data_IF_118455480863
#
_entry.id   IF_118455480863
#
_cell.length_a   1.000
_cell.length_b   1.000
_cell.length_c   1.000
_cell.angle_alpha   90.00
_cell.angle_beta   90.00
_cell.angle_gamma   90.00
#
_symmetry.space_group_name_H-M   'P 1'
#
loop_
_entity.id
_entity.type
_entity.pdbx_description
1 polymer ?
#
# COMPACT_ATOMS: atom_id res chain seq x y z
N UNK A 1 14.26 -3.20 5.88
CA UNK A 1 13.88 -2.18 6.38
C UNK A 1 12.63 -1.68 6.87
N UNK A 2 11.61 -2.74 6.51
CA UNK A 2 10.25 -2.76 7.27
C UNK A 2 9.87 -3.66 8.67
N UNK A 3 10.92 -4.73 8.23
CA UNK A 3 11.11 -6.12 9.32
C UNK A 3 11.38 -5.11 10.76
N UNK A 4 10.60 -5.50 11.72
CA UNK A 4 10.74 -5.45 13.16
C UNK A 4 9.92 -4.23 13.35
N UNK A 5 9.40 -3.85 12.77
CA UNK A 5 8.75 -2.21 12.81
C UNK A 5 6.94 -3.02 13.19
N UNK A 6 6.42 -2.04 13.97
CA UNK A 6 5.20 -2.50 14.24
C UNK A 6 4.26 -1.12 13.47
N UNK A 7 3.40 -1.83 12.93
CA UNK A 7 2.49 -0.81 12.21
C UNK A 7 1.42 -0.56 13.18
N UNK A 8 0.96 0.71 13.63
CA UNK A 8 0.16 0.89 14.43
C UNK A 8 -1.15 1.72 14.02
N UNK A 9 -0.93 2.27 12.84
CA UNK A 9 -2.18 3.11 12.75
C UNK A 9 -2.52 3.33 11.02
N UNK A 10 -3.44 3.64 10.83
CA UNK A 10 -3.58 4.20 9.02
C UNK A 10 -4.16 5.31 8.97
N UNK A 11 -3.68 6.16 8.32
CA UNK A 11 -4.37 7.44 7.88
C UNK A 11 -5.31 7.78 6.42
N UNK A 12 -6.46 7.97 6.51
CA UNK A 12 -6.82 8.41 5.37
C UNK A 12 -7.31 9.73 4.70
N UNK A 13 -7.55 10.46 3.85
CA UNK A 13 -8.22 11.48 3.67
C UNK A 13 -9.86 11.34 4.04
N UNK A 14 -10.19 12.58 4.28
CA UNK A 14 -11.88 12.64 4.82
C UNK A 14 -12.73 11.52 3.03
N UNK A 15 -13.71 11.04 3.93
CA UNK A 15 -14.72 10.16 2.96
C UNK A 15 -13.75 9.34 2.10
N UNK A 16 -12.31 8.89 2.32
CA UNK A 16 -11.64 7.69 1.57
C UNK A 16 -12.29 6.48 2.11
N UNK A 17 -12.01 5.42 1.86
CA UNK A 17 -12.13 3.75 2.80
C UNK A 17 -11.09 3.03 2.06
N UNK A 18 -10.47 1.94 2.89
CA UNK A 18 -9.54 0.95 2.76
C UNK A 18 -9.82 0.54 1.40
N UNK A 19 -11.20 0.16 1.30
CA UNK A 19 -11.44 -0.36 -0.22
C UNK A 19 -11.32 0.82 -1.72
N UNK A 20 -11.44 1.71 -1.13
CA UNK A 20 -10.90 2.49 -2.35
C UNK A 20 -10.40 4.10 -1.86
N UNK A 21 -8.79 4.44 -1.59
CA UNK A 21 -8.78 5.65 -1.64
C UNK A 21 -7.62 6.11 -2.17
N UNK A 22 -7.19 7.59 -2.95
CA UNK A 22 -6.78 8.20 -3.42
C UNK A 22 -5.38 8.33 -2.75
N UNK A 23 -5.22 8.16 -1.65
CA UNK A 23 -3.99 8.45 -0.82
C UNK A 23 -4.40 7.81 0.45
N UNK A 24 -3.18 6.84 1.19
CA UNK A 24 -3.43 6.14 2.63
C UNK A 24 -1.88 6.14 3.34
N UNK A 25 -1.54 6.27 4.08
CA UNK A 25 -0.40 6.42 5.19
C UNK A 25 -1.01 5.17 6.01
N UNK A 26 0.09 4.26 5.85
CA UNK A 26 0.28 3.49 7.14
C UNK A 26 1.58 4.22 8.70
N UNK A 27 1.38 4.39 9.14
CA UNK A 27 2.48 4.36 10.78
C UNK A 27 2.89 3.94 11.11
N UNK A 28 3.82 3.91 11.74
CA UNK A 28 4.56 2.66 12.17
C UNK A 28 5.22 2.98 13.74
N UNK A 29 5.77 2.11 14.76
CA UNK A 29 6.43 2.67 15.75
C UNK A 29 7.36 3.87 15.91
N UNK A 30 7.98 3.65 15.14
CA UNK A 30 9.21 4.48 15.33
C UNK A 30 9.24 6.05 14.63
N UNK A 31 7.92 6.08 14.39
CA UNK A 31 7.34 7.56 13.72
C UNK A 31 7.40 7.28 11.85
N UNK A 32 8.69 6.13 11.52
CA UNK A 32 8.22 6.30 10.05
C UNK A 32 6.56 6.14 9.78
N UNK A 33 6.43 6.56 8.40
CA UNK A 33 4.98 6.88 7.44
C UNK A 33 5.18 6.36 6.37
N UNK A 34 4.75 5.12 5.66
CA UNK A 34 4.48 4.77 4.64
C UNK A 34 3.42 5.03 3.55
N UNK A 35 3.25 6.34 2.88
CA UNK A 35 2.63 6.82 2.14
C UNK A 35 2.03 6.16 0.53
N UNK A 36 0.62 5.60 0.26
CA UNK A 36 0.50 5.50 -0.84
C UNK A 36 -0.29 5.88 -1.61
N UNK A 37 -0.17 5.85 -3.20
CA UNK A 37 -1.08 6.18 -4.20
C UNK A 37 -0.58 5.66 -5.03
N UNK A 38 -1.57 6.03 -6.10
CA UNK A 38 -1.37 4.71 -7.30
C UNK A 38 -1.57 5.90 -8.60
N UNK A 39 -0.84 5.51 -9.19
CA UNK A 39 -0.06 6.36 -10.83
C UNK A 39 -0.61 5.24 -11.95
N UNK A 40 -1.43 5.87 -12.90
CA UNK A 40 -2.15 5.72 -13.82
C UNK A 40 -1.19 5.34 -14.97
N UNK A 41 -0.68 4.66 -15.92
CA UNK A 41 0.08 4.76 -17.04
C UNK A 41 -0.23 4.43 -18.37
N UNK A 42 -0.37 4.53 -18.93
CA UNK A 42 -1.00 4.37 -20.62
C UNK A 42 0.40 3.58 -20.85
N UNK A 43 0.23 2.15 -21.39
CA UNK A 43 1.23 1.13 -21.80
C UNK A 43 0.80 0.73 -23.45
N UNK A 44 -0.39 1.10 -23.64
CA UNK A 44 -0.78 0.81 -25.31
C UNK A 44 -1.58 1.41 -25.64
N UNK A 45 -2.09 1.25 -26.95
CA UNK A 45 -2.45 2.70 -27.31
C UNK A 45 -4.05 3.04 -26.55
N UNK A 46 -4.67 2.88 -25.90
CA UNK A 46 -5.17 3.13 -24.92
C UNK A 46 -5.58 2.19 -23.50
N UNK A 47 -4.43 1.92 -23.22
CA UNK A 47 -4.70 0.84 -21.48
C UNK A 47 -4.32 1.67 -20.83
N UNK A 48 -4.76 1.71 -19.77
CA UNK A 48 -4.14 2.32 -18.55
C UNK A 48 -3.71 1.08 -17.73
N UNK A 49 -2.62 1.29 -16.75
CA UNK A 49 -2.42 0.30 -15.66
C UNK A 49 -1.86 1.00 -14.41
N UNK A 50 -2.35 0.41 -13.38
CA UNK A 50 -1.90 0.89 -12.14
C UNK A 50 -1.08 0.22 -11.28
N UNK A 51 -0.21 1.37 -10.69
CA UNK A 51 1.23 0.94 -10.54
C UNK A 51 1.04 2.01 -8.38
N UNK A 52 1.82 1.06 -7.97
CA UNK A 52 1.22 1.40 -6.77
C UNK A 52 2.67 2.66 -6.47
N UNK A 53 2.62 3.46 -5.93
CA UNK A 53 3.88 4.20 -5.55
C UNK A 53 3.84 4.51 -3.62
N UNK A 54 5.26 4.39 -3.53
CA UNK A 54 4.89 4.06 -2.18
C UNK A 54 6.49 4.77 -1.56
N UNK A 55 6.23 5.74 -0.50
CA UNK A 55 6.90 7.16 -0.39
C UNK A 55 7.47 6.87 1.30
N UNK A 56 8.39 6.55 1.78
CA UNK A 56 8.59 6.75 2.68
C UNK A 56 9.12 7.85 3.84
N UNK A 57 8.34 8.42 5.00
CA UNK A 57 8.49 9.87 5.48
C UNK A 57 8.46 9.30 6.87
N UNK A 58 8.79 10.65 7.72
CA UNK A 58 8.57 10.60 9.40
C UNK A 58 7.74 11.67 9.64
N UNK A 59 6.78 11.01 10.93
CA UNK A 59 6.21 11.95 11.27
C UNK A 59 6.50 13.58 11.67
N UNK A 60 7.91 13.68 12.36
CA UNK A 60 8.25 15.19 12.72
C UNK A 60 8.39 15.64 11.46
N UNK A 61 8.64 15.22 10.40
CA UNK A 61 8.43 16.18 8.91
C UNK A 61 7.61 17.23 8.85
N UNK A 62 7.59 18.18 8.82
CA UNK A 62 6.09 19.20 8.72
C UNK A 62 5.84 19.08 7.46
N UNK A 63 4.59 18.94 7.39
CA UNK A 63 3.32 18.02 6.25
C UNK A 63 3.63 19.95 5.80
N UNK A 64 3.50 19.92 4.32
CA UNK A 64 3.26 21.14 3.67
C UNK A 64 2.13 21.49 4.01
N UNK A 65 1.70 22.88 3.51
CA UNK A 65 0.26 23.16 3.92
C UNK A 65 -0.68 22.39 3.20
N UNK A 66 -1.51 21.35 3.62
CA UNK A 66 -2.38 21.27 2.88
C UNK A 66 -3.81 21.16 3.43
N UNK A 67 -4.73 21.15 2.79
CA UNK A 67 -5.99 22.00 3.33
C UNK A 67 -6.86 20.24 3.40
N UNK A 68 -6.09 19.11 2.84
CA UNK A 68 -6.96 18.02 3.17
C UNK A 68 -7.35 17.76 4.44
N UNK A 69 -8.30 17.19 4.94
CA UNK A 69 -8.97 16.53 6.38
C UNK A 69 -8.38 15.44 6.03
N UNK A 70 -7.68 14.45 7.17
CA UNK A 70 -7.41 13.36 7.34
C UNK A 70 -7.95 12.61 8.73
N UNK A 71 -8.23 11.28 8.98
CA UNK A 71 -8.81 10.74 9.64
C UNK A 71 -7.75 9.21 10.25
N UNK A 72 -7.02 9.39 11.17
CA UNK A 72 -6.25 8.71 11.58
C UNK A 72 -7.23 7.33 12.36
N UNK A 73 -6.52 6.48 12.23
CA UNK A 73 -7.47 5.05 12.93
C UNK A 73 -6.24 4.33 13.60
N UNK A 74 -6.58 4.13 15.12
CA UNK A 74 -5.51 3.50 15.59
C UNK A 74 -5.71 2.09 15.67
N UNK A 75 -4.49 1.04 15.50
CA UNK A 75 -4.72 -0.69 15.21
C UNK A 75 -4.16 -1.10 16.51
N UNK A 76 -4.86 -2.26 16.52
CA UNK A 76 -3.63 -3.27 17.35
C UNK A 76 -2.27 -3.33 16.45
N UNK A 77 -1.40 -3.18 17.12
CA UNK A 77 -0.20 -3.14 16.83
C UNK A 77 0.13 -4.99 16.07
N UNK A 78 0.83 -4.58 14.62
CA UNK A 78 0.94 -5.73 13.85
C UNK A 78 2.88 -5.67 13.60
N UNK A 79 3.27 -6.60 13.76
CA UNK A 79 5.08 -6.87 13.86
C UNK A 79 4.93 -7.02 12.41
N UNK A 80 5.74 -6.24 11.39
CA UNK A 80 5.97 -6.58 10.18
C UNK A 80 7.11 -7.48 10.33
N UNK A 81 7.58 -8.87 10.12
CA UNK A 81 8.64 -9.83 9.57
C UNK A 81 8.86 -9.93 8.40
N UNK A 82 8.09 -9.22 7.20
CA UNK A 82 8.30 -9.49 6.52
C UNK A 82 7.76 -8.77 4.99
N UNK A 83 8.13 -8.32 3.91
CA UNK A 83 7.81 -7.57 3.12
C UNK A 83 7.97 -8.17 1.33
N UNK A 84 6.60 -8.16 0.80
CA UNK A 84 7.05 -8.31 -0.59
C UNK A 84 6.07 -7.47 -1.13
N UNK A 85 6.69 -6.98 -2.70
CA UNK A 85 6.27 -6.74 -4.09
C UNK A 85 5.66 -7.42 -4.56
N UNK A 86 4.16 -6.81 -4.98
CA UNK A 86 3.18 -7.51 -6.02
C UNK A 86 3.81 -7.14 -6.86
N UNK A 87 3.88 -8.03 -8.11
CA UNK A 87 4.45 -7.46 -9.51
C UNK A 87 3.24 -8.09 -10.61
N UNK A 88 2.67 -7.73 -11.18
CA UNK A 88 2.13 -8.17 -12.41
C UNK A 88 2.51 -8.04 -13.52
N UNK A 89 2.93 -9.09 -14.52
CA UNK A 89 3.50 -9.38 -15.93
C UNK A 89 2.23 -10.07 -16.45
N UNK A 90 2.71 -9.25 -17.83
CA UNK A 90 2.21 -9.97 -18.82
C UNK A 90 3.29 -9.47 -19.82
N UNK A 91 2.73 -9.87 -21.48
CA UNK A 91 3.76 -9.84 -22.78
C UNK A 91 4.53 -8.96 -22.62
N UNK A 92 4.28 -7.63 -22.51
CA UNK A 92 4.05 -6.71 -22.74
C UNK A 92 4.80 -5.62 -21.51
N UNK A 93 3.77 -5.88 -20.52
CA UNK A 93 3.90 -5.11 -19.37
C UNK A 93 4.42 -5.70 -17.89
N UNK A 94 5.15 -5.10 -17.13
CA UNK A 94 5.66 -5.26 -16.03
C UNK A 94 5.11 -4.36 -15.23
N UNK A 95 4.17 -4.60 -13.94
CA UNK A 95 3.67 -3.79 -13.19
C UNK A 95 3.98 -3.82 -11.63
N UNK A 96 4.95 -3.21 -10.79
CA UNK A 96 4.80 -3.47 -9.43
C UNK A 96 3.10 -2.41 -9.07
N UNK A 97 2.40 -3.22 -8.81
CA UNK A 97 0.90 -2.65 -8.66
C UNK A 97 0.84 -2.87 -6.92
N UNK A 98 1.36 -3.75 -6.28
CA UNK A 98 1.15 -3.93 -4.72
C UNK A 98 2.03 -4.14 -3.92
N UNK A 99 2.43 -4.19 -2.15
CA UNK A 99 2.85 -4.78 -1.58
C UNK A 99 1.72 -5.78 -0.61
N UNK A 100 2.73 -6.47 -0.23
CA UNK A 100 2.19 -7.35 1.01
C UNK A 100 3.57 -6.98 2.20
N UNK A 101 2.70 -6.80 3.44
CA UNK A 101 3.36 -6.72 4.81
C UNK A 101 3.12 -8.21 5.45
N UNK A 102 3.17 -9.01 6.06
CA UNK A 102 3.60 -10.08 6.60
C UNK A 102 3.98 -9.61 7.84
N UNK A 103 2.63 -10.30 8.97
CA UNK A 103 3.05 -9.91 10.50
C UNK A 103 3.34 -11.60 10.98
N UNK A 104 4.12 -11.47 12.57
CA UNK A 104 4.82 -12.21 12.98
C UNK A 104 3.66 -13.46 13.76
N UNK A 105 2.34 -13.44 13.58
CA UNK A 105 1.47 -14.13 13.75
C UNK A 105 0.67 -14.75 12.42
N UNK A 106 1.19 -14.11 11.03
CA UNK A 106 0.32 -14.72 10.03
C UNK A 106 -0.41 -13.63 9.84
N UNK A 107 -0.38 -12.34 9.88
CA UNK A 107 -1.49 -11.59 9.65
C UNK A 107 -1.02 -11.49 8.17
N UNK A 108 -1.60 -11.04 6.96
CA UNK A 108 -1.43 -10.41 5.63
C UNK A 108 -2.10 -8.85 5.70
N UNK A 109 -1.15 -8.14 5.30
CA UNK A 109 -1.32 -6.94 4.75
C UNK A 109 -1.27 -6.63 3.43
N UNK A 110 -2.23 -6.27 2.93
CA UNK A 110 -2.09 -5.86 1.18
C UNK A 110 -2.48 -4.92 0.32
N UNK A 111 -1.61 -4.14 0.57
CA UNK A 111 -1.78 -2.79 -0.78
C UNK A 111 -1.51 -2.98 -1.78
N UNK A 112 -2.61 -3.02 -2.97
CA UNK A 112 -2.43 -2.69 -4.18
C UNK A 112 -3.18 -1.91 -4.98
N UNK A 113 -3.04 -1.58 -5.81
CA UNK A 113 -3.49 0.03 -6.69
C UNK A 113 -4.94 -1.02 -7.29
N UNK A 114 -6.10 0.11 -6.87
CA UNK A 114 -7.64 -0.02 -7.21
C UNK A 114 -8.33 -0.72 -8.63
N UNK A 115 -9.30 -0.55 -8.92
CA UNK A 115 -9.86 -0.98 -10.12
C UNK A 115 -10.23 0.43 -10.42
N UNK A 116 -10.86 1.64 -9.70
CA UNK A 116 -11.05 3.38 -10.16
C UNK A 116 -8.96 3.76 -10.97
N UNK A 117 -8.93 3.88 -11.27
CA UNK A 117 -7.32 4.45 -11.88
C UNK A 117 -6.91 5.88 -11.00
N UNK A 118 -5.80 5.55 -10.51
CA UNK A 118 -5.71 6.15 -9.38
C UNK A 118 -5.62 6.25 -8.20
N UNK A 119 -6.57 4.90 -7.85
CA UNK A 119 -6.38 4.37 -6.53
C UNK A 119 -6.13 3.48 -5.79
N UNK A 120 -6.11 3.35 -4.86
CA UNK A 120 -5.36 2.02 -3.93
C UNK A 120 -6.65 1.27 -3.08
N UNK A 121 -6.58 -0.13 -2.69
CA UNK A 121 -7.37 -1.04 -2.44
C UNK A 121 -6.22 -1.79 -1.30
N UNK A 122 -6.92 -2.07 0.07
CA UNK A 122 -6.36 -2.61 0.93
C UNK A 122 -7.01 -3.47 1.79
N UNK A 123 -6.26 -4.66 1.52
CA UNK A 123 -7.32 -6.29 2.51
C UNK A 123 -5.83 -6.06 3.56
N UNK A 124 -6.93 -6.48 4.71
CA UNK A 124 -6.12 -5.90 6.48
C UNK A 124 -6.82 -7.10 7.08
N UNK A 125 -6.52 -7.64 8.44
CA UNK A 125 -7.20 -7.94 9.40
C UNK A 125 -7.90 -7.00 9.78
N UNK A 126 -8.27 -5.78 9.97
CA UNK A 126 -8.33 -4.80 10.35
C UNK A 126 -9.21 -4.45 9.22
N UNK A 127 -9.62 -4.80 8.42
CA UNK A 127 -10.32 -3.65 7.89
C UNK A 127 -11.62 -5.07 6.86
N UNK A 128 -12.75 -4.55 7.04
CA UNK A 128 -14.15 -4.90 6.97
C UNK A 128 -14.04 -4.76 5.19
N UNK A 129 -13.53 -3.79 4.83
CA UNK A 129 -14.32 -3.47 3.47
C UNK A 129 -13.71 -4.78 2.44
N UNK A 130 -14.59 -4.60 1.70
CA UNK A 130 -14.27 -5.46 0.27
C UNK A 130 -12.42 -5.10 -0.33
N UNK A 131 -12.02 -5.94 -1.08
CA UNK A 131 -10.78 -5.36 -1.48
C UNK A 131 -11.24 -5.73 -3.10
N UNK A 132 -10.29 -4.86 -3.63
CA UNK A 132 -10.92 -3.99 -5.37
C UNK A 132 -9.50 -3.83 -5.78
N UNK A 133 -8.58 -4.80 -5.74
CA UNK A 133 -7.21 -4.37 -6.72
C UNK A 133 -7.12 -4.64 -8.16
N UNK A 134 -6.46 -4.17 -8.66
CA UNK A 134 -7.17 -4.04 -10.80
C UNK A 134 -6.05 -5.43 -11.19
N UNK A 135 -5.64 -5.83 -10.40
CA UNK A 135 -4.61 -7.26 -10.84
C UNK A 135 -5.32 -8.14 -9.89
N UNK A 136 -6.03 -9.27 -10.00
CA UNK A 136 -6.22 -10.34 -9.01
C UNK A 136 -4.88 -10.94 -8.34
N UNK A 137 -5.02 -11.18 -7.41
CA UNK A 137 -3.45 -11.62 -6.31
C UNK A 137 -2.95 -12.62 -7.41
N UNK A 138 -3.69 -13.91 -7.58
CA UNK A 138 -3.31 -15.06 -8.08
C UNK A 138 -2.59 -14.48 -9.50
N UNK A 139 -2.90 -13.67 -10.14
CA UNK A 139 -2.35 -13.29 -11.58
C UNK A 139 -0.73 -13.05 -11.27
N UNK A 140 -0.59 -12.72 -9.97
CA UNK A 140 0.65 -11.13 -9.54
C UNK A 140 1.83 -12.41 -9.03
N UNK A 141 3.06 -12.13 -9.27
CA UNK A 141 4.03 -12.80 -8.60
C UNK A 141 4.69 -12.12 -7.11
N UNK A 142 5.20 -12.74 -6.52
CA UNK A 142 5.58 -12.06 -5.19
C UNK A 142 7.30 -11.83 -5.40
N UNK A 143 7.53 -10.72 -4.57
CA UNK A 143 8.58 -10.63 -4.49
C UNK A 143 9.45 -9.97 -3.46
N UNK A 144 10.55 -10.57 -2.62
CA UNK A 144 10.53 -9.92 -1.75
C UNK A 144 11.44 -8.34 -1.87
N UNK A 145 11.02 -7.64 -0.57
CA UNK A 145 11.45 -6.14 -0.57
C UNK A 145 12.64 -5.97 0.32
N UNK A 146 13.64 -5.12 -0.12
CA UNK A 146 15.06 -5.15 1.00
C UNK A 146 15.61 -6.57 1.41
N UNK A 147 15.59 -7.28 0.62
CA UNK A 147 16.48 -8.37 0.43
C UNK A 147 18.16 -8.02 -0.79
N UNK A 148 18.38 -6.93 -0.95
CA UNK A 148 19.58 -6.96 -1.14
C UNK A 148 20.73 -7.16 -0.60
N UNK A 149 20.92 -7.05 -0.75
CA UNK A 149 21.02 -7.27 -0.83
C UNK A 149 22.27 -7.71 -0.27
N UNK A 150 22.00 -7.70 0.16
CA UNK A 150 22.79 -7.72 0.00
C UNK A 150 23.52 -7.81 0.32
#
# INVERSE_FOLDING_TARGET
LLEGRKLVAYVLPEGHTLQVAWELSFVFDSGFVLEFSSACTEVAEWQEVGSLNIRLTHLSTPAGTTTVVTHRSELQPIDVVWAEKLIYEDQDVVVECGLVLRGGEGQEVVIAAGIPPGSVSVRAPFSPALFEPQFPLPACRREPVGQAKN
#
